data_IF_411261654451
#
_entry.id   IF_411261654451
#
_cell.length_a   1.000
_cell.length_b   1.000
_cell.length_c   1.000
_cell.angle_alpha   90.00
_cell.angle_beta   90.00
_cell.angle_gamma   90.00
#
_symmetry.space_group_name_H-M   'P 1'
#
loop_
_entity.id
_entity.type
_entity.pdbx_description
1 polymer ?
#
# COMPACT_ATOMS: atom_id res chain seq x y z
N UNK A 1 -12.32 -0.94 -15.21
CA UNK A 1 -13.57 -0.31 -14.24
C UNK A 1 -14.56 0.37 -15.13
N UNK A 2 -14.61 1.52 -16.31
CA UNK A 2 -15.94 1.85 -17.05
C UNK A 2 -16.64 0.76 -17.63
N UNK A 3 -16.26 -0.51 -18.33
CA UNK A 3 -17.18 -1.37 -19.28
C UNK A 3 -17.63 -1.88 -17.64
N UNK A 4 -17.70 -2.04 -16.58
CA UNK A 4 -18.37 -2.59 -15.18
C UNK A 4 -19.41 -1.73 -14.76
N UNK A 5 -18.85 -0.22 -14.89
CA UNK A 5 -20.03 0.74 -14.22
C UNK A 5 -20.79 0.36 -15.71
N UNK A 6 -20.69 0.98 -16.51
CA UNK A 6 -22.01 0.95 -17.99
C UNK A 6 -22.64 -0.19 -18.00
N UNK A 7 -22.41 -1.45 -17.60
CA UNK A 7 -23.28 -2.73 -17.77
C UNK A 7 -24.29 -2.47 -16.57
N UNK A 8 -24.40 -1.58 -15.36
CA UNK A 8 -25.24 -2.20 -13.99
C UNK A 8 -26.54 -0.97 -14.46
N UNK A 9 -26.36 0.15 -15.43
CA UNK A 9 -27.89 0.34 -16.21
C UNK A 9 -27.67 1.69 -17.50
N UNK A 10 -27.62 1.40 -18.50
CA UNK A 10 -27.57 2.41 -19.13
C UNK A 10 -28.14 3.46 -19.55
N UNK A 11 -28.89 4.00 -18.34
CA UNK A 11 -30.19 5.01 -18.48
C UNK A 11 -29.83 6.39 -17.23
N UNK A 12 -28.75 5.72 -16.00
CA UNK A 12 -28.94 6.29 -14.39
C UNK A 12 -27.58 6.82 -14.28
N UNK A 13 -26.32 6.45 -15.31
CA UNK A 13 -25.20 7.01 -14.99
C UNK A 13 -24.45 7.77 -15.62
N UNK A 14 -23.80 8.95 -15.23
CA UNK A 14 -23.26 10.03 -16.03
C UNK A 14 -21.54 10.11 -15.91
N UNK A 15 -20.67 10.90 -16.94
CA UNK A 15 -19.30 10.79 -16.30
C UNK A 15 -19.38 12.56 -16.56
N UNK A 16 -18.44 13.08 -14.82
CA UNK A 16 -18.85 14.47 -14.36
C UNK A 16 -17.08 14.77 -15.00
N UNK A 17 -17.03 15.86 -16.07
CA UNK A 17 -15.67 15.69 -16.69
C UNK A 17 -15.34 17.79 -16.14
N UNK A 18 -14.05 18.03 -15.66
CA UNK A 18 -13.53 19.62 -16.08
C UNK A 18 -13.35 19.94 -17.53
N UNK A 19 -13.87 20.95 -17.76
CA UNK A 19 -13.69 21.25 -19.25
C UNK A 19 -11.91 21.69 -19.65
N UNK A 20 -11.82 22.10 -18.71
CA UNK A 20 -9.33 21.74 -18.56
C UNK A 20 -9.04 20.04 -19.05
N UNK A 21 -9.78 19.16 -18.79
CA UNK A 21 -9.00 18.05 -19.37
C UNK A 21 -9.95 16.82 -19.37
N UNK A 22 -9.89 16.64 -20.51
CA UNK A 22 -10.95 15.51 -21.23
C UNK A 22 -10.40 14.87 -22.64
N UNK A 23 -10.06 13.51 -22.22
CA UNK A 23 -9.00 12.62 -23.09
C UNK A 23 -10.48 11.94 -24.10
N UNK A 24 -10.14 11.60 -25.06
CA UNK A 24 -10.72 10.99 -25.79
C UNK A 24 -11.59 9.85 -25.48
N UNK A 25 -10.56 9.36 -24.74
CA UNK A 25 -10.75 7.49 -24.20
C UNK A 25 -12.00 7.92 -23.05
N UNK A 26 -12.14 8.65 -22.56
CA UNK A 26 -13.32 9.02 -21.88
C UNK A 26 -14.60 8.74 -22.49
N UNK A 27 -14.84 9.44 -23.61
CA UNK A 27 -15.75 9.33 -24.77
C UNK A 27 -16.21 8.16 -25.18
N UNK A 28 -15.59 7.19 -25.32
CA UNK A 28 -15.61 5.97 -25.68
C UNK A 28 -15.99 4.86 -25.19
N UNK A 29 -16.66 5.56 -23.51
CA UNK A 29 -16.96 4.28 -22.54
C UNK A 29 -18.60 4.22 -23.13
N UNK A 30 -18.65 5.00 -23.76
CA UNK A 30 -20.99 5.24 -24.02
C UNK A 30 -21.60 5.42 -22.85
N UNK A 31 -21.42 6.33 -21.92
CA UNK A 31 -22.16 7.09 -20.63
C UNK A 31 -21.79 8.59 -21.51
N UNK A 32 -22.74 9.14 -21.22
CA UNK A 32 -23.08 10.65 -21.38
C UNK A 32 -22.29 11.50 -20.17
N UNK A 33 -21.32 12.40 -20.90
CA UNK A 33 -20.60 13.15 -20.50
C UNK A 33 -20.82 14.94 -20.07
N UNK A 34 -20.80 14.97 -18.70
CA UNK A 34 -21.75 16.20 -18.27
C UNK A 34 -19.97 17.48 -17.90
N UNK A 35 -19.88 18.04 -18.53
CA UNK A 35 -18.91 19.13 -18.27
C UNK A 35 -19.11 19.99 -16.79
N UNK A 36 -18.42 19.78 -16.07
CA UNK A 36 -18.39 21.15 -14.50
C UNK A 36 -17.86 22.17 -14.35
N UNK A 37 -18.19 23.34 -13.98
CA UNK A 37 -16.89 24.26 -13.34
C UNK A 37 -16.41 23.42 -12.11
N UNK A 38 -15.26 24.31 -11.56
CA UNK A 38 -14.32 24.07 -10.27
C UNK A 38 -15.73 24.71 -9.65
N UNK A 39 -16.01 25.26 -9.31
CA UNK A 39 -17.08 25.92 -8.31
C UNK A 39 -18.69 25.46 -8.07
N UNK A 40 -18.98 25.13 -9.47
CA UNK A 40 -20.35 25.07 -9.77
C UNK A 40 -20.80 23.94 -11.16
N UNK A 41 -22.17 24.06 -10.91
CA UNK A 41 -22.47 23.15 -12.10
C UNK A 41 -23.61 23.99 -13.24
N UNK A 42 -22.83 24.03 -14.44
CA UNK A 42 -23.66 25.01 -15.39
C UNK A 42 -25.39 24.58 -15.39
N UNK A 43 -26.28 25.93 -15.05
CA UNK A 43 -27.38 25.65 -15.03
C UNK A 43 -27.98 24.63 -16.03
N UNK A 44 -27.70 24.54 -17.46
CA UNK A 44 -28.30 23.86 -18.28
C UNK A 44 -27.78 22.34 -18.05
N UNK A 45 -26.57 22.23 -17.39
CA UNK A 45 -25.98 20.76 -16.88
C UNK A 45 -27.22 20.34 -15.78
N UNK A 46 -27.59 20.71 -14.91
CA UNK A 46 -28.30 20.90 -13.98
C UNK A 46 -29.44 20.66 -14.37
N UNK A 47 -30.18 20.99 -15.34
CA UNK A 47 -31.71 20.76 -15.37
C UNK A 47 -31.81 19.25 -16.01
N UNK A 48 -30.86 18.91 -16.89
CA UNK A 48 -30.87 17.97 -17.74
C UNK A 48 -30.27 16.76 -16.69
N UNK A 49 -29.48 16.82 -15.48
CA UNK A 49 -29.34 15.86 -14.44
C UNK A 49 -30.91 15.75 -14.08
N UNK A 50 -31.91 16.50 -13.86
CA UNK A 50 -32.81 16.32 -12.71
C UNK A 50 -33.96 15.36 -13.78
N UNK A 51 -33.93 16.13 -15.23
CA UNK A 51 -34.91 15.76 -16.15
C UNK A 51 -34.39 14.15 -16.56
N UNK A 52 -33.36 13.58 -16.78
CA UNK A 52 -32.74 12.21 -16.73
C UNK A 52 -33.39 11.59 -15.69
N UNK A 53 -33.46 11.95 -14.58
CA UNK A 53 -33.40 11.17 -13.13
C UNK A 53 -31.90 10.54 -13.08
N UNK A 54 -30.91 11.29 -12.80
CA UNK A 54 -29.70 10.60 -13.11
C UNK A 54 -29.30 10.90 -11.22
N UNK A 55 -28.99 8.95 -11.44
CA UNK A 55 -28.48 8.88 -9.87
C UNK A 55 -27.08 8.11 -9.17
N UNK A 56 -26.29 8.36 -10.01
CA UNK A 56 -24.95 8.09 -10.28
C UNK A 56 -24.36 8.71 -11.34
N UNK A 57 -23.08 8.94 -11.02
CA UNK A 57 -22.12 9.75 -11.76
C UNK A 57 -20.61 9.55 -11.46
N UNK A 58 -19.82 9.38 -12.43
CA UNK A 58 -18.33 9.26 -12.11
C UNK A 58 -17.75 10.37 -12.77
N UNK A 59 -17.02 11.31 -11.67
CA UNK A 59 -16.25 12.68 -11.66
C UNK A 59 -14.84 12.17 -12.02
N UNK A 60 -14.48 12.44 -12.94
CA UNK A 60 -12.59 12.76 -13.29
C UNK A 60 -12.10 14.36 -13.38
N UNK A 61 -11.30 13.86 -12.14
CA UNK A 61 -10.65 15.33 -11.64
C UNK A 61 -9.48 15.30 -12.25
N UNK A 62 -9.38 15.81 -13.40
CA UNK A 62 -7.78 16.25 -13.88
C UNK A 62 -7.16 17.05 -13.61
N UNK A 63 -6.26 17.88 -13.59
CA UNK A 63 -5.74 19.18 -12.89
C UNK A 63 -6.47 20.17 -12.18
N UNK A 64 -7.72 19.90 -12.74
CA UNK A 64 -9.07 20.95 -12.24
C UNK A 64 -9.45 20.48 -11.20
N UNK A 65 -9.40 21.33 -9.72
CA UNK A 65 -10.18 20.78 -8.48
C UNK A 65 -11.65 21.31 -8.95
N UNK A 66 -12.77 20.34 -8.72
CA UNK A 66 -14.04 20.52 -8.76
C UNK A 66 -14.19 20.01 -7.81
N UNK A 67 -14.24 19.81 -6.72
CA UNK A 67 -14.64 19.32 -5.67
C UNK A 67 -15.79 19.81 -5.18
N UNK A 68 -15.92 21.36 -4.66
CA UNK A 68 -16.76 21.97 -4.64
C UNK A 68 -18.27 21.49 -5.64
N UNK A 69 -17.98 22.10 -6.97
CA UNK A 69 -19.31 21.30 -7.81
C UNK A 69 -19.85 20.00 -7.64
N UNK A 70 -18.68 19.28 -7.51
CA UNK A 70 -19.12 17.90 -7.11
C UNK A 70 -20.22 18.04 -5.76
N UNK A 71 -19.42 18.48 -4.99
CA UNK A 71 -20.23 18.39 -3.45
C UNK A 71 -21.70 19.28 -3.78
N UNK A 72 -21.88 20.22 -4.56
CA UNK A 72 -22.95 20.85 -5.23
C UNK A 72 -23.83 19.62 -5.22
N UNK A 73 -23.71 19.02 -6.18
CA UNK A 73 -24.02 17.93 -7.22
C UNK A 73 -25.06 16.78 -6.28
N UNK A 74 -24.10 16.38 -5.52
CA UNK A 74 -24.56 15.67 -4.27
C UNK A 74 -25.21 15.76 -3.18
N UNK A 75 -25.48 17.20 -3.11
CA UNK A 75 -26.50 18.09 -1.85
C UNK A 75 -27.71 18.24 -2.36
N UNK A 76 -27.79 18.80 -3.72
CA UNK A 76 -28.95 19.33 -4.08
C UNK A 76 -29.32 18.36 -5.20
N UNK A 77 -29.01 18.01 -6.00
CA UNK A 77 -29.23 16.88 -6.90
C UNK A 77 -29.41 15.46 -6.20
N UNK A 78 -28.93 15.10 -5.47
CA UNK A 78 -28.78 13.36 -5.03
C UNK A 78 -28.65 13.25 -5.55
N UNK A 79 -27.37 12.87 -6.50
CA UNK A 79 -26.64 11.74 -7.50
C UNK A 79 -25.35 11.31 -6.43
N UNK A 80 -25.54 10.18 -6.60
CA UNK A 80 -24.34 9.61 -5.61
C UNK A 80 -23.09 10.10 -6.94
N UNK A 81 -21.80 10.47 -6.66
CA UNK A 81 -20.46 10.75 -7.51
C UNK A 81 -19.38 10.13 -6.42
N UNK A 82 -18.85 9.15 -7.87
CA UNK A 82 -17.90 8.73 -7.29
C UNK A 82 -16.67 9.66 -7.82
N UNK A 83 -15.74 10.34 -7.28
CA UNK A 83 -14.70 10.74 -8.31
C UNK A 83 -13.60 9.59 -8.36
N UNK A 84 -12.89 9.61 -9.62
CA UNK A 84 -12.04 8.71 -9.92
C UNK A 84 -11.06 9.47 -10.04
N UNK A 85 -10.59 9.68 -8.66
CA UNK A 85 -9.50 10.14 -7.88
C UNK A 85 -8.60 8.87 -6.99
N UNK A 86 -9.61 8.15 -6.81
CA UNK A 86 -9.44 7.14 -5.90
C UNK A 86 -10.76 6.33 -5.08
N UNK A 87 -11.05 5.06 -5.55
CA UNK A 87 -11.85 4.16 -5.66
C UNK A 87 -12.81 4.62 -4.48
N UNK A 88 -13.78 4.73 -4.87
CA UNK A 88 -14.90 4.78 -3.88
C UNK A 88 -15.31 3.43 -2.45
N UNK A 89 -15.84 3.53 -1.41
CA UNK A 89 -15.55 2.24 -0.20
C UNK A 89 -17.59 2.18 -0.58
N UNK A 90 -17.80 0.62 -0.44
CA UNK A 90 -19.23 0.17 -0.60
C UNK A 90 -19.48 0.78 0.73
N UNK A 91 -20.99 1.52 1.29
CA UNK A 91 -20.77 2.20 2.56
C UNK A 91 -20.56 3.25 3.36
N UNK A 92 -19.65 3.97 2.53
CA UNK A 92 -18.99 5.23 3.38
C UNK A 92 -18.83 6.14 2.23
N UNK A 93 -19.74 7.37 2.40
CA UNK A 93 -20.01 8.27 1.32
C UNK A 93 -19.25 9.41 1.34
N UNK A 94 -17.97 9.06 2.28
CA UNK A 94 -17.12 10.64 2.75
C UNK A 94 -16.19 10.55 1.75
N UNK A 95 -15.70 11.69 1.13
CA UNK A 95 -14.53 12.04 0.17
C UNK A 95 -12.96 11.81 1.51
N UNK A 96 -12.50 10.56 0.84
CA UNK A 96 -10.83 10.44 1.71
C UNK A 96 -10.22 10.69 1.08
N UNK A 97 -8.86 11.16 1.70
CA UNK A 97 -7.45 11.59 0.41
C UNK A 97 -7.06 10.54 0.46
N UNK A 98 -5.92 10.19 -0.68
CA UNK A 98 -5.93 9.07 -1.10
C UNK A 98 -4.93 8.18 -0.53
N UNK A 99 -3.78 9.26 0.13
CA UNK A 99 -3.08 8.64 1.67
C UNK A 99 -3.44 7.60 2.17
N UNK A 100 -5.01 7.94 2.47
CA UNK A 100 -5.89 6.62 3.62
C UNK A 100 -6.12 5.64 2.65
N UNK A 101 -6.20 5.71 1.57
CA UNK A 101 -7.21 3.93 0.87
C UNK A 101 -5.95 2.71 0.71
N UNK A 102 -6.49 2.07 1.15
CA UNK A 102 -5.59 0.57 0.99
C UNK A 102 -6.31 0.10 -0.52
N UNK A 103 -5.42 0.64 -1.67
CA UNK A 103 -5.38 -0.33 -3.07
C UNK A 103 -6.57 -1.82 -2.69
N UNK A 104 -7.27 -1.93 -3.40
CA UNK A 104 -7.25 -3.63 -3.95
C UNK A 104 -6.48 -4.30 -4.32
N UNK A 105 -5.21 -4.60 -2.98
CA UNK A 105 -4.31 -5.77 -2.97
C UNK A 105 -5.07 -7.00 -3.26
N UNK A 106 -4.26 -8.23 -3.72
CA UNK A 106 -4.75 -8.90 -3.79
C UNK A 106 -5.30 -9.36 -2.08
N UNK A 107 -6.40 -10.28 -2.28
CA UNK A 107 -6.95 -10.44 -0.71
C UNK A 107 -5.83 -11.45 0.04
N UNK A 108 -4.86 -12.13 -0.40
CA UNK A 108 -4.22 -13.27 -0.39
C UNK A 108 -2.94 -12.87 -1.06
N UNK A 109 -2.16 -12.78 -0.39
CA UNK A 109 -0.53 -11.86 -0.78
C UNK A 109 0.36 -13.32 0.11
N UNK A 110 1.09 -13.97 -0.67
CA UNK A 110 2.30 -14.80 -0.14
C UNK A 110 3.35 -14.51 -0.15
N UNK A 111 4.29 -14.72 1.43
CA UNK A 111 5.84 -14.60 1.25
C UNK A 111 6.36 -15.54 1.43
N UNK A 112 7.31 -16.19 1.22
CA UNK A 112 8.30 -16.92 2.00
C UNK A 112 9.19 -16.07 2.85
N UNK A 113 9.24 -16.73 4.23
CA UNK A 113 10.22 -15.36 4.55
C UNK A 113 11.62 -16.54 5.01
N UNK A 114 11.29 -18.16 4.39
CA UNK A 114 12.56 -18.91 4.91
C UNK A 114 12.60 -20.00 4.57
N UNK A 115 13.51 -21.14 3.59
CA UNK A 115 13.63 -22.55 3.35
C UNK A 115 14.68 -23.31 4.18
N UNK A 116 14.59 -24.51 5.04
CA UNK A 116 15.50 -25.13 5.94
C UNK A 116 15.06 -26.35 5.83
N UNK A 117 15.99 -26.98 6.05
CA UNK A 117 15.99 -28.57 6.18
C UNK A 117 16.43 -29.13 7.57
N UNK A 118 15.59 -30.12 7.95
CA UNK A 118 15.31 -30.89 9.10
C UNK A 118 16.13 -32.36 8.75
N UNK A 119 17.45 -32.84 8.88
CA UNK A 119 17.76 -33.89 9.21
C UNK A 119 17.46 -34.51 9.89
N UNK A 120 17.10 -34.44 11.18
CA UNK A 120 16.40 -35.66 11.66
C UNK A 120 15.48 -35.91 11.14
N UNK A 121 14.38 -35.25 10.87
CA UNK A 121 12.93 -35.20 10.59
C UNK A 121 12.83 -35.56 8.65
N UNK A 122 14.01 -35.77 8.27
CA UNK A 122 14.08 -35.77 6.61
C UNK A 122 13.47 -35.03 6.12
N UNK A 123 13.18 -33.47 6.12
CA UNK A 123 12.01 -32.98 5.48
C UNK A 123 12.46 -31.28 5.39
N UNK A 124 11.78 -30.49 4.17
CA UNK A 124 12.14 -29.19 4.57
C UNK A 124 11.19 -28.68 5.20
N UNK A 125 11.51 -27.76 5.89
CA UNK A 125 10.62 -26.49 6.38
C UNK A 125 10.02 -25.15 5.65
N UNK A 126 9.35 -24.81 5.37
CA UNK A 126 9.43 -23.68 4.48
C UNK A 126 8.40 -22.84 5.43
N UNK A 127 8.66 -21.60 5.79
CA UNK A 127 7.79 -20.46 6.59
C UNK A 127 7.42 -19.57 5.35
N UNK A 128 5.79 -19.58 5.78
CA UNK A 128 5.34 -18.46 5.11
C UNK A 128 4.49 -17.70 5.51
N UNK A 129 4.25 -16.63 5.32
CA UNK A 129 3.06 -15.04 5.93
C UNK A 129 2.30 -14.87 4.92
N UNK A 130 1.07 -14.62 5.29
CA UNK A 130 0.30 -14.28 4.47
C UNK A 130 0.33 -12.49 4.79
N UNK A 131 0.49 -11.76 4.11
CA UNK A 131 0.39 -10.05 4.18
C UNK A 131 -0.51 -9.69 3.55
N UNK A 132 -1.49 -10.35 3.18
CA UNK A 132 -2.83 -10.00 2.64
C UNK A 132 -4.25 -10.27 4.25
N UNK A 133 -4.91 -9.31 3.32
CA UNK A 133 -5.94 -9.21 4.53
C UNK A 133 -6.86 -10.17 4.72
N UNK A 134 -6.96 -11.50 3.73
CA UNK A 134 -8.41 -12.60 3.67
C UNK A 134 -7.05 -13.94 4.04
N UNK A 135 -7.11 -15.27 4.09
CA UNK A 135 -6.95 -15.94 4.62
C UNK A 135 -6.16 -17.11 3.31
N UNK A 136 -5.11 -17.51 2.98
CA UNK A 136 -4.80 -18.27 1.92
C UNK A 136 -4.24 -19.34 2.06
N UNK A 137 -4.68 -20.24 1.17
CA UNK A 137 -4.26 -21.64 1.37
C UNK A 137 -2.50 -21.36 0.32
N UNK A 138 -2.07 -22.41 0.86
CA UNK A 138 -0.63 -22.71 0.63
C UNK A 138 0.00 -24.02 0.53
N UNK A 139 0.87 -24.75 -1.01
CA UNK A 139 1.15 -25.70 -0.75
C UNK A 139 2.73 -25.61 -1.34
N UNK A 140 3.69 -26.49 -0.82
CA UNK A 140 4.86 -25.99 -1.50
C UNK A 140 5.20 -27.34 -1.90
N UNK A 141 6.12 -27.02 -3.00
CA UNK A 141 7.12 -28.69 -3.52
C UNK A 141 8.43 -28.23 -3.86
N UNK A 142 9.50 -29.00 -3.36
CA UNK A 142 10.85 -28.42 -3.39
C UNK A 142 11.45 -29.47 -4.30
N UNK A 143 12.36 -29.23 -5.25
CA UNK A 143 13.22 -29.98 -5.99
C UNK A 143 14.97 -29.33 -6.00
N UNK A 144 15.42 -31.13 -6.01
CA UNK A 144 16.58 -31.07 -5.75
C UNK A 144 17.39 -31.24 -7.21
N UNK A 145 18.97 -30.77 -7.13
CA UNK A 145 19.98 -31.17 -7.91
C UNK A 145 19.91 -32.62 -8.32
N UNK A 146 19.25 -33.03 -9.29
CA UNK A 146 19.42 -35.07 -9.57
C UNK A 146 17.74 -35.38 -10.00
N UNK A 147 16.80 -34.43 -9.79
CA UNK A 147 15.86 -34.89 -10.12
C UNK A 147 14.63 -35.17 -8.77
N UNK A 148 15.63 -35.58 -7.83
CA UNK A 148 14.13 -35.78 -6.42
C UNK A 148 12.96 -34.65 -6.49
N UNK A 149 12.29 -34.70 -5.93
CA UNK A 149 11.08 -33.55 -5.44
C UNK A 149 9.99 -34.09 -3.98
N UNK A 150 9.88 -33.32 -3.58
CA UNK A 150 8.41 -33.57 -2.64
C UNK A 150 7.32 -32.61 -2.43
N UNK A 151 6.77 -32.93 -1.81
CA UNK A 151 5.09 -31.56 -2.00
C UNK A 151 4.90 -31.86 -0.57
N UNK A 152 4.48 -30.62 -0.01
CA UNK A 152 3.51 -30.49 1.16
C UNK A 152 2.20 -31.28 1.16
N UNK A 153 1.32 -31.58 1.95
CA UNK A 153 0.23 -31.17 1.85
C UNK A 153 -0.13 -29.63 2.37
N UNK A 154 -1.73 -29.36 1.41
CA UNK A 154 -2.04 -27.71 1.86
C UNK A 154 -2.52 -27.38 3.17
N UNK A 155 -2.01 -26.19 3.16
CA UNK A 155 -1.70 -25.60 4.82
C UNK A 155 -2.93 -24.16 4.82
N UNK A 156 -3.33 -23.64 5.76
CA UNK A 156 -4.24 -22.41 5.40
C UNK A 156 -3.33 -21.80 6.24
N UNK A 157 -3.05 -20.46 6.23
CA UNK A 157 -1.82 -19.13 6.57
C UNK A 157 -3.45 -18.19 6.80
N UNK A 158 -3.32 -18.07 7.80
CA UNK A 158 -4.87 -16.51 8.32
C UNK A 158 -4.30 -15.36 7.70
N UNK A 159 -4.74 -14.54 7.46
CA UNK A 159 -4.37 -13.12 7.19
C UNK A 159 -3.49 -12.52 8.35
N UNK A 160 -2.34 -11.55 7.88
CA UNK A 160 -1.63 -11.15 8.40
C UNK A 160 -0.40 -12.24 9.26
N UNK A 161 -0.61 -13.48 9.12
CA UNK A 161 -0.45 -14.68 10.06
C UNK A 161 0.59 -15.49 9.38
N UNK A 162 1.55 -16.12 9.80
CA UNK A 162 2.91 -17.32 9.62
C UNK A 162 2.49 -18.32 9.30
N UNK A 163 3.30 -19.36 9.25
CA UNK A 163 2.81 -20.70 9.70
C UNK A 163 3.79 -21.45 8.15
N UNK A 164 4.33 -22.73 9.03
CA UNK A 164 5.61 -23.56 8.68
C UNK A 164 4.72 -24.62 7.55
N UNK A 165 5.37 -24.76 6.29
CA UNK A 165 4.63 -25.81 5.67
C UNK A 165 5.95 -27.10 6.06
N UNK A 166 6.22 -27.99 5.97
CA UNK A 166 6.69 -29.55 5.53
C UNK A 166 6.55 -30.09 4.38
N UNK A 167 7.71 -30.49 3.98
CA UNK A 167 7.92 -30.88 2.56
C UNK A 167 8.73 -32.02 2.62
N UNK A 168 8.14 -33.07 3.26
CA UNK A 168 9.03 -34.91 3.16
C UNK A 168 10.25 -34.59 1.90
N UNK A 169 11.50 -34.69 2.01
CA UNK A 169 12.02 -35.19 1.05
C UNK A 169 13.44 -35.37 1.33
N UNK A 170 14.09 -36.45 1.25
CA UNK A 170 15.03 -37.09 1.46
C UNK A 170 16.52 -36.13 1.21
N UNK A 171 17.04 -35.32 1.76
CA UNK A 171 18.51 -34.63 0.93
C UNK A 171 19.21 -35.13 1.65
N UNK A 172 19.45 -35.72 3.15
CA UNK A 172 20.79 -35.84 4.11
C UNK A 172 21.91 -36.32 3.22
N UNK A 173 22.03 -36.87 2.23
CA UNK A 173 23.24 -37.23 0.93
C UNK A 173 23.70 -36.09 0.58
N UNK A 174 23.05 -34.89 0.26
CA UNK A 174 23.23 -33.53 -0.26
C UNK A 174 23.84 -32.60 0.43
N UNK A 175 23.76 -32.95 1.84
CA UNK A 175 23.98 -31.93 2.57
C UNK A 175 25.73 -31.91 2.63
N UNK A 176 26.17 -30.64 2.36
CA UNK A 176 27.59 -30.50 2.78
C UNK A 176 28.21 -29.69 3.82
N UNK A 177 28.21 -30.49 4.88
CA UNK A 177 28.61 -29.59 6.05
C UNK A 177 27.12 -29.39 6.63
N UNK A 178 26.54 -27.86 6.80
CA UNK A 178 25.94 -27.25 7.88
C UNK A 178 24.69 -26.48 6.81
N UNK A 179 24.93 -26.97 5.13
CA UNK A 179 24.21 -26.84 4.36
C UNK A 179 23.87 -27.67 3.07
N UNK A 180 22.95 -27.08 2.29
CA UNK A 180 22.66 -27.71 1.15
C UNK A 180 22.47 -26.68 -0.09
N UNK A 181 23.32 -27.45 -0.95
CA UNK A 181 24.12 -26.35 -2.32
C UNK A 181 22.86 -25.53 -2.55
N UNK A 182 22.02 -26.38 -3.16
CA UNK A 182 20.75 -25.87 -3.88
C UNK A 182 19.43 -26.41 -3.54
N UNK A 183 18.84 -25.76 -3.54
CA UNK A 183 17.30 -26.03 -3.74
C UNK A 183 16.54 -25.32 -4.24
N UNK A 184 15.05 -25.93 -5.36
CA UNK A 184 14.42 -24.75 -6.03
C UNK A 184 12.96 -25.25 -5.74
N UNK A 185 12.66 -23.78 -5.01
CA UNK A 185 11.19 -24.33 -4.35
C UNK A 185 10.18 -23.77 -5.32
N UNK A 186 8.66 -24.71 -5.20
CA UNK A 186 7.60 -23.50 -6.50
C UNK A 186 6.46 -23.76 -5.11
N UNK A 187 6.17 -22.51 -4.88
CA UNK A 187 4.79 -22.22 -3.84
C UNK A 187 3.36 -22.41 -4.57
N UNK A 188 2.47 -22.62 -4.44
CA UNK A 188 1.00 -22.76 -5.04
C UNK A 188 0.50 -22.06 -4.42
N UNK A 189 -0.34 -20.75 -4.45
CA UNK A 189 -1.15 -20.28 -3.23
C UNK A 189 -2.29 -19.93 -4.17
N UNK A 190 -3.26 -19.43 -3.16
CA UNK A 190 -4.65 -18.83 -3.45
C UNK A 190 -5.64 -18.69 -2.94
N UNK A 191 -6.90 -18.17 -2.67
CA UNK A 191 -7.80 -18.18 -1.83
C UNK A 191 -8.79 -19.15 -1.50
N UNK A 192 -8.43 -20.01 -1.88
CA UNK A 192 -9.36 -21.80 -2.24
C UNK A 192 -8.27 -22.87 -2.59
N UNK A 193 -8.73 -23.82 -1.98
CA UNK A 193 -8.09 -25.01 -2.30
C UNK A 193 -7.63 -24.91 -3.53
N UNK A 194 -7.95 -25.00 -4.38
CA UNK A 194 -7.38 -24.33 -5.85
C UNK A 194 -6.64 -23.58 -6.17
N UNK A 195 -5.03 -23.76 -6.58
CA UNK A 195 -4.38 -22.92 -6.82
C UNK A 195 -4.31 -21.94 -7.87
N UNK A 196 -4.19 -20.71 -7.47
CA UNK A 196 -4.54 -19.66 -8.52
C UNK A 196 -3.13 -19.24 -8.97
N UNK A 197 -2.52 -19.21 -8.33
CA UNK A 197 -0.88 -18.83 -8.91
C UNK A 197 0.72 -19.76 -8.01
N UNK A 198 1.51 -20.01 -8.82
CA UNK A 198 2.73 -20.42 -8.51
C UNK A 198 3.54 -19.78 -8.50
N UNK A 199 4.65 -19.35 -7.58
CA UNK A 199 6.09 -18.54 -7.44
C UNK A 199 7.01 -19.96 -7.55
N UNK A 200 8.05 -19.27 -8.21
CA UNK A 200 9.38 -20.00 -8.22
C UNK A 200 10.42 -19.47 -7.55
N UNK A 201 11.09 -20.15 -7.00
CA UNK A 201 12.07 -19.03 -5.93
C UNK A 201 13.40 -20.49 -6.09
N UNK A 202 14.64 -19.97 -6.06
CA UNK A 202 15.81 -21.36 -6.20
C UNK A 202 16.68 -20.26 -4.88
N UNK A 203 16.81 -21.13 -3.81
CA UNK A 203 17.25 -21.15 -2.77
C UNK A 203 18.96 -21.97 -3.14
N UNK A 204 20.34 -20.91 -2.53
CA UNK A 204 21.36 -21.53 -2.45
C UNK A 204 21.82 -21.55 -0.85
N UNK A 205 22.65 -22.50 -0.60
CA UNK A 205 23.08 -22.71 0.74
C UNK A 205 21.87 -22.93 1.68
N UNK A 206 20.60 -23.62 1.42
CA UNK A 206 19.67 -23.49 2.67
C UNK A 206 20.28 -24.42 3.67
N UNK A 207 20.16 -24.20 4.95
CA UNK A 207 20.82 -24.15 6.44
C UNK A 207 19.85 -25.47 6.59
N UNK A 208 21.15 -26.99 7.18
CA UNK A 208 20.50 -28.14 7.69
C UNK A 208 20.56 -27.79 9.30
N UNK A 209 19.40 -28.26 9.37
CA UNK A 209 19.20 -28.52 11.30
C UNK A 209 19.62 -29.49 11.66
N UNK A 210 19.81 -30.07 12.58
CA UNK A 210 20.73 -31.25 13.32
C UNK A 210 20.48 -31.68 15.00
N UNK A 211 20.00 -30.64 15.38
CA UNK A 211 19.50 -30.30 16.75
C UNK A 211 18.18 -30.57 16.87
N UNK A 212 17.65 -31.44 17.90
CA UNK A 212 16.50 -31.29 18.43
C UNK A 212 16.11 -29.92 19.59
N UNK A 213 16.80 -28.94 19.39
CA UNK A 213 16.88 -28.34 20.83
C UNK A 213 16.55 -26.88 19.93
N UNK A 214 16.23 -26.54 18.75
CA UNK A 214 15.92 -25.09 18.43
C UNK A 214 14.52 -24.65 18.63
N UNK A 215 14.64 -23.58 19.72
CA UNK A 215 13.62 -23.19 20.68
C UNK A 215 13.96 -21.62 19.90
N UNK A 216 14.65 -21.50 19.13
CA UNK A 216 14.89 -19.83 18.63
C UNK A 216 13.66 -19.65 17.76
N UNK A 217 12.67 -18.94 18.25
CA UNK A 217 12.09 -17.76 17.57
C UNK A 217 13.19 -16.70 16.55
N UNK A 218 13.17 -17.12 15.22
CA UNK A 218 13.83 -15.73 14.60
C UNK A 218 12.45 -15.07 14.70
N UNK A 219 12.55 -13.88 15.98
CA UNK A 219 12.10 -13.08 15.81
C UNK A 219 12.64 -12.04 15.09
N UNK A 220 11.74 -12.13 13.51
CA UNK A 220 11.96 -10.72 12.62
C UNK A 220 11.70 -9.70 13.47
N UNK A 221 12.22 -9.66 14.94
CA UNK A 221 11.62 -8.14 14.90
C UNK A 221 12.21 -7.21 13.54
N UNK A 222 11.63 -6.47 13.37
CA UNK A 222 11.94 -5.77 12.13
C UNK A 222 13.32 -4.68 12.92
N UNK A 223 14.80 -4.46 12.61
CA UNK A 223 15.13 -4.10 13.36
C UNK A 223 15.14 -2.60 12.96
N UNK A 224 14.05 -1.70 12.78
CA UNK A 224 13.54 -0.39 12.91
C UNK A 224 13.26 -0.29 14.83
N UNK A 225 12.66 -1.23 15.60
CA UNK A 225 12.39 -0.69 16.74
C UNK A 225 13.36 -0.04 17.11
N UNK A 226 14.52 -0.78 17.39
CA UNK A 226 16.04 -0.70 17.80
C UNK A 226 16.75 0.62 17.23
N UNK A 227 16.42 1.18 16.18
CA UNK A 227 16.52 1.95 15.17
C UNK A 227 15.94 3.49 15.49
N UNK A 228 14.35 3.07 16.04
CA UNK A 228 13.62 3.78 16.41
C UNK A 228 13.50 4.80 17.69
N UNK A 229 13.76 3.75 19.06
CA UNK A 229 14.50 3.75 20.62
C UNK A 229 15.89 5.05 20.18
N UNK A 230 16.72 4.67 19.54
CA UNK A 230 17.98 5.64 19.30
C UNK A 230 17.51 6.81 18.83
N UNK A 231 17.09 7.32 17.22
CA UNK A 231 16.22 8.62 17.15
C UNK A 231 15.32 9.23 18.52
N UNK A 232 14.36 8.69 19.04
CA UNK A 232 13.61 9.22 20.38
C UNK A 232 14.82 9.83 21.08
N UNK A 233 15.65 8.70 21.68
CA UNK A 233 16.73 9.47 22.84
C UNK A 233 17.36 10.88 22.54
N UNK A 234 18.25 10.56 20.89
CA UNK A 234 19.02 11.59 20.58
C UNK A 234 18.18 12.98 20.18
N UNK A 235 16.74 12.57 19.71
CA UNK A 235 15.65 14.00 19.99
C UNK A 235 15.22 14.31 21.08
N UNK A 236 14.72 13.85 21.93
CA UNK A 236 14.80 14.01 23.20
C UNK A 236 16.12 14.98 23.99
N UNK A 237 17.25 14.52 23.64
CA UNK A 237 18.47 14.97 24.01
C UNK A 237 18.87 16.47 23.18
N UNK A 238 18.41 16.36 21.93
CA UNK A 238 18.53 17.59 21.59
C UNK A 238 17.26 19.24 21.81
N UNK A 239 16.20 18.43 22.07
CA UNK A 239 15.28 19.74 22.56
C UNK A 239 15.58 19.85 23.84
N UNK A 240 16.26 18.57 25.17
CA UNK A 240 16.61 19.62 26.40
C UNK A 240 17.84 20.33 26.60
N UNK A 241 18.72 19.78 25.06
CA UNK A 241 19.53 21.43 25.21
C UNK A 241 18.87 22.73 24.65
N UNK A 242 18.39 22.46 23.47
CA UNK A 242 17.90 24.02 23.07
C UNK A 242 16.85 24.78 23.97
N UNK A 243 16.12 23.99 25.30
CA UNK A 243 15.46 24.39 26.10
C UNK A 243 16.40 24.27 27.64
N UNK A 244 17.84 24.65 27.56
CA UNK A 244 18.34 24.73 28.66
C UNK A 244 18.49 26.24 28.91
N UNK A 245 18.01 26.87 30.20
CA UNK A 245 17.58 28.51 30.36
C UNK A 245 18.91 28.82 30.79
N UNK A 246 19.63 29.40 30.47
CA UNK A 246 20.92 30.08 30.86
C UNK A 246 22.32 30.05 30.19
N UNK A 247 22.53 29.74 28.94
CA UNK A 247 23.75 30.04 28.28
C UNK A 247 23.86 31.15 27.40
N UNK A 248 22.77 31.23 26.59
CA UNK A 248 22.85 33.10 25.83
C UNK A 248 22.73 34.17 26.10
N UNK A 249 23.56 34.64 27.51
CA UNK A 249 23.93 36.12 27.75
C UNK A 249 25.33 36.04 27.18
N UNK A 250 25.98 36.53 26.55
CA UNK A 250 27.03 36.90 25.72
C UNK A 250 26.49 37.98 25.76
N UNK A 251 27.51 39.26 26.54
CA UNK A 251 27.36 40.57 26.96
C UNK A 251 27.87 41.28 25.47
N UNK A 252 26.81 41.77 24.78
CA UNK A 252 26.93 42.09 23.59
C UNK A 252 27.07 43.67 24.16
N UNK A 253 28.76 43.82 24.00
CA UNK A 253 28.66 45.83 24.16
C UNK A 253 28.22 46.71 23.69
N UNK A 254 27.48 47.94 24.22
CA UNK A 254 26.77 48.43 23.32
C UNK A 254 27.63 49.77 22.51
N UNK A 255 27.00 49.36 20.60
CA UNK A 255 28.01 50.01 20.46
C UNK A 255 27.54 51.42 20.59
N UNK A 256 28.66 52.45 21.17
CA UNK A 256 28.75 54.02 20.76
C UNK A 256 27.58 54.63 19.31
N UNK A 257 26.78 55.01 19.38
CA UNK A 257 25.84 55.59 18.80
C UNK A 257 26.64 57.70 18.33
N UNK A 258 27.41 57.25 17.55
CA UNK A 258 28.16 58.88 17.19
C UNK A 258 26.91 59.48 16.53
N UNK A 259 26.76 60.66 17.64
CA UNK A 259 25.65 61.81 16.84
C UNK A 259 26.31 62.56 15.52
N UNK A 260 25.52 62.80 14.48
CA UNK A 260 26.45 63.61 13.57
C UNK A 260 24.85 64.30 13.30
N UNK A 261 25.14 65.57 13.45
CA UNK A 261 24.36 66.55 12.58
C UNK A 261 24.67 66.83 11.50
N UNK A 262 24.11 67.16 10.64
CA UNK A 262 23.71 67.78 9.41
C UNK A 262 22.14 68.20 8.99
N UNK A 263 21.53 69.58 9.79
CA UNK A 263 21.78 70.83 8.55
C UNK A 263 21.55 70.96 7.64
N UNK A 264 20.18 71.41 7.50
CA UNK A 264 19.83 72.62 6.35
C UNK A 264 19.89 72.25 4.68
N UNK A 265 19.27 72.57 4.06
CA UNK A 265 18.85 73.58 3.79
C UNK A 265 17.24 73.35 2.76
N UNK A 266 16.23 74.29 3.11
CA UNK A 266 15.40 74.48 2.08
C UNK A 266 15.89 76.11 0.84
N UNK A 267 15.26 75.68 -0.26
CA UNK A 267 15.30 76.74 -1.06
C UNK A 267 13.96 75.86 -2.36
N UNK A 268 12.76 76.31 -2.17
CA UNK A 268 12.29 77.25 -3.43
C UNK A 268 11.67 76.97 -4.54
#
# INVERSE_FOLDING_TARGET
MLNRFSAIKPGSSVIFASGQTFEKSMVLSGLPVVLVGRTEVPPASADWLKSRKIRIGLAVQGEADIGAALQTIHEDYRVCVFALLGEGYVGDAAVKPAALMPLPGPDAIPRVDGLRYDALAHEFAVSVSNIGNAPLYVRAAVSLPGGQSGSSEQAQVQAGGQRTVRVPLDAGRLADGNFISRADLQLYSGPSTAASSVDALTYRQVPVERSSGWSGAYSSEPQSALWMGVVAIVLVMAVALLFQPGRWRSDAKPAKKRAGAAKMRAKR
#
